data_IF_912743216096
#
_entry.id   IF_912743216096
#
_cell.length_a   1.000
_cell.length_b   1.000
_cell.length_c   1.000
_cell.angle_alpha   90.00
_cell.angle_beta   90.00
_cell.angle_gamma   90.00
#
_symmetry.space_group_name_H-M   'P 1'
#
loop_
_entity.id
_entity.type
_entity.pdbx_description
1 polymer ?
#
# COMPACT_ATOMS: atom_id res chain seq x y z
N UNK A 1 -1.53 -4.90 -32.81
CA UNK A 1 -2.53 -5.16 -33.30
C UNK A 1 -2.81 -4.30 -34.88
N UNK A 2 -2.91 -4.57 -36.14
CA UNK A 2 -2.94 -3.70 -37.52
C UNK A 2 -4.04 -3.53 -37.33
N UNK A 3 -4.29 -2.12 -38.10
CA UNK A 3 -5.61 -1.93 -38.04
C UNK A 3 -6.62 -2.28 -38.36
N UNK A 4 -6.03 -3.27 -39.88
CA UNK A 4 -7.58 -3.48 -40.08
C UNK A 4 -8.12 -5.42 -39.87
N UNK A 5 -7.31 -5.91 -38.58
CA UNK A 5 -7.50 -6.83 -37.58
C UNK A 5 -8.70 -6.45 -36.11
N UNK A 6 -9.06 -5.22 -36.08
CA UNK A 6 -9.39 -4.02 -35.18
C UNK A 6 -11.16 -4.17 -35.39
N UNK A 7 -11.42 -4.54 -33.90
CA UNK A 7 -13.73 -4.51 -33.83
C UNK A 7 -13.50 -5.96 -34.15
N UNK A 8 -13.04 -6.74 -34.73
CA UNK A 8 -13.72 -8.35 -34.91
C UNK A 8 -13.47 -8.98 -33.55
N UNK A 9 -12.92 -8.52 -32.51
CA UNK A 9 -12.64 -9.33 -30.81
C UNK A 9 -11.77 -9.90 -31.01
N UNK A 10 -10.35 -10.09 -32.04
CA UNK A 10 -9.37 -10.75 -32.25
C UNK A 10 -8.57 -9.81 -31.09
N UNK A 11 -8.19 -9.03 -30.47
CA UNK A 11 -7.62 -8.60 -29.21
C UNK A 11 -7.94 -9.06 -28.01
N UNK A 12 -9.42 -9.12 -27.65
CA UNK A 12 -10.03 -9.82 -26.55
C UNK A 12 -9.42 -11.33 -26.76
N UNK A 13 -9.97 -12.06 -27.61
CA UNK A 13 -9.70 -13.33 -27.81
C UNK A 13 -7.71 -13.41 -27.26
N UNK A 14 -6.73 -13.10 -27.87
CA UNK A 14 -5.50 -12.72 -27.80
C UNK A 14 -5.19 -12.72 -26.07
N UNK A 15 -6.06 -11.73 -25.64
CA UNK A 15 -5.56 -11.25 -24.49
C UNK A 15 -5.99 -12.43 -23.17
N UNK A 16 -7.66 -12.69 -23.52
CA UNK A 16 -7.46 -13.82 -22.89
C UNK A 16 -6.72 -15.22 -22.86
N UNK A 17 -6.39 -15.38 -23.92
CA UNK A 17 -5.78 -16.93 -24.13
C UNK A 17 -3.98 -16.33 -23.36
N UNK A 18 -3.82 -14.92 -23.46
CA UNK A 18 -2.49 -14.80 -22.42
C UNK A 18 -2.55 -14.86 -21.04
N UNK A 19 -4.01 -14.50 -20.68
CA UNK A 19 -4.11 -14.47 -19.23
C UNK A 19 -4.71 -15.88 -18.78
N UNK A 20 -4.89 -16.75 -19.55
CA UNK A 20 -5.84 -17.83 -19.08
C UNK A 20 -4.20 -18.86 -18.87
N UNK A 21 -3.65 -18.67 -20.29
CA UNK A 21 -1.89 -19.08 -20.21
C UNK A 21 -0.83 -18.72 -18.98
N UNK A 22 -1.23 -17.55 -18.57
CA UNK A 22 -0.52 -17.21 -17.13
C UNK A 22 -0.98 -17.31 -16.36
N UNK A 23 -2.58 -17.77 -15.87
CA UNK A 23 -2.47 -18.62 -14.99
C UNK A 23 -2.57 -20.10 -14.70
N UNK A 24 -2.32 -21.09 -15.93
CA UNK A 24 -1.57 -22.01 -15.84
C UNK A 24 -0.60 -21.98 -15.36
N UNK A 25 0.32 -21.07 -15.93
CA UNK A 25 1.61 -21.28 -15.55
C UNK A 25 1.72 -20.58 -13.86
N UNK A 26 0.44 -20.19 -13.37
CA UNK A 26 0.76 -19.87 -11.67
C UNK A 26 0.70 -18.47 -10.89
N UNK A 27 0.25 -17.56 -12.23
CA UNK A 27 0.41 -15.92 -12.16
C UNK A 27 -0.83 -15.74 -11.59
N UNK A 28 -0.66 -15.46 -9.91
CA UNK A 28 -1.91 -14.77 -9.52
C UNK A 28 -2.12 -13.27 -9.69
N UNK A 29 -1.83 -12.50 -9.90
CA UNK A 29 -2.01 -11.06 -10.13
C UNK A 29 -1.97 -10.64 -12.28
N UNK A 30 -2.65 -9.99 -12.82
CA UNK A 30 -2.13 -9.44 -13.71
C UNK A 30 -1.88 -7.96 -13.53
N UNK A 31 -0.67 -7.32 -14.12
CA UNK A 31 -0.47 -5.77 -14.08
C UNK A 31 -0.34 -5.07 -15.64
N UNK A 32 -0.73 -4.06 -15.42
CA UNK A 32 -0.39 -2.89 -16.82
C UNK A 32 -0.78 -1.61 -16.70
N UNK A 33 -0.09 -0.58 -17.83
CA UNK A 33 0.11 0.33 -16.89
C UNK A 33 -1.27 1.04 -18.89
N UNK A 34 -2.04 1.38 -18.43
CA UNK A 34 -2.86 2.21 -19.14
C UNK A 34 -3.49 3.44 -18.65
N UNK A 35 -3.13 4.37 -19.69
CA UNK A 35 -3.86 6.27 -19.44
C UNK A 35 -5.00 6.64 -20.30
N UNK A 36 -4.60 5.68 -21.76
CA UNK A 36 -5.62 5.93 -22.42
C UNK A 36 -7.46 5.20 -22.14
N UNK A 37 -8.01 6.12 -22.21
CA UNK A 37 -9.52 5.62 -22.15
C UNK A 37 -10.38 4.59 -22.93
N UNK A 38 -9.39 4.37 -24.12
CA UNK A 38 -9.82 3.31 -24.78
C UNK A 38 -9.33 1.87 -24.04
N UNK A 39 -7.91 2.30 -23.90
CA UNK A 39 -7.53 1.39 -23.09
C UNK A 39 -7.46 0.60 -21.70
N UNK A 40 -8.07 1.77 -21.69
CA UNK A 40 -8.61 1.55 -19.91
C UNK A 40 -10.22 0.44 -20.00
N UNK A 41 -10.50 0.97 -21.29
CA UNK A 41 -12.28 0.33 -21.00
C UNK A 41 -11.95 -1.13 -21.52
N UNK A 42 -10.74 -1.03 -22.66
CA UNK A 42 -10.71 -2.48 -23.16
C UNK A 42 -9.93 -3.59 -21.93
N UNK A 43 -9.18 -3.28 -21.32
CA UNK A 43 -8.36 -3.75 -20.25
C UNK A 43 -9.62 -3.83 -18.58
N UNK A 44 -10.51 -3.13 -18.36
CA UNK A 44 -11.75 -3.02 -17.85
C UNK A 44 -12.67 -4.64 -17.94
N UNK A 45 -13.12 -4.30 -19.34
CA UNK A 45 -13.47 -6.03 -19.35
C UNK A 45 -13.04 -7.13 -19.31
N UNK A 46 -11.64 -7.34 -19.01
CA UNK A 46 -10.71 -7.89 -18.98
C UNK A 46 -10.49 -8.29 -17.42
N UNK A 47 -11.41 -7.68 -16.54
CA UNK A 47 -10.95 -7.75 -15.29
C UNK A 47 -10.22 -7.13 -14.51
N UNK A 48 -9.62 -6.03 -15.07
CA UNK A 48 -8.53 -4.94 -14.50
C UNK A 48 -9.41 -3.83 -13.92
N UNK A 49 -8.49 -3.50 -12.88
CA UNK A 49 -9.05 -2.42 -12.21
C UNK A 49 -7.90 -1.06 -12.00
N UNK A 50 -8.42 0.19 -12.14
CA UNK A 50 -7.37 1.20 -11.37
C UNK A 50 -6.82 0.83 -10.32
N UNK A 51 -5.72 1.09 -10.22
CA UNK A 51 -4.92 0.49 -9.08
C UNK A 51 -3.66 1.71 -9.03
N UNK A 52 -4.28 2.91 -8.87
CA UNK A 52 -3.43 4.21 -8.62
C UNK A 52 -2.01 4.22 -9.55
N UNK A 53 -0.67 4.50 -9.08
CA UNK A 53 0.16 4.88 -9.88
C UNK A 53 1.78 3.59 -9.49
N UNK A 54 2.20 3.49 -10.98
CA UNK A 54 3.75 2.57 -10.38
C UNK A 54 4.58 3.35 -10.05
N UNK A 55 6.08 3.26 -9.70
CA UNK A 55 7.38 3.50 -9.38
C UNK A 55 7.56 4.70 -9.93
N UNK A 56 7.28 4.78 -11.39
CA UNK A 56 7.55 5.73 -12.69
C UNK A 56 5.95 7.21 -12.87
N UNK A 57 4.97 6.96 -11.79
CA UNK A 57 4.22 7.63 -11.81
C UNK A 57 3.40 7.27 -12.40
N UNK A 58 2.98 6.45 -13.85
CA UNK A 58 2.23 6.07 -14.80
C UNK A 58 0.94 5.54 -14.05
N UNK A 59 -0.29 5.36 -14.76
CA UNK A 59 -1.59 5.05 -14.35
C UNK A 59 -1.07 3.69 -14.61
N UNK A 60 -1.35 2.97 -13.59
CA UNK A 60 -1.28 1.26 -13.42
C UNK A 60 -2.97 0.90 -12.68
N UNK A 61 -3.37 -0.34 -13.81
CA UNK A 61 -4.09 -1.03 -13.56
C UNK A 61 -4.01 -2.58 -13.41
N UNK A 62 -4.94 -3.36 -12.30
CA UNK A 62 -4.25 -4.63 -11.75
C UNK A 62 -5.59 -5.91 -11.86
N UNK A 63 -5.23 -6.70 -12.42
CA UNK A 63 -6.24 -8.12 -12.49
C UNK A 63 -5.99 -8.75 -11.42
N UNK A 64 -6.82 -8.71 -9.77
CA UNK A 64 -6.65 -9.39 -9.02
C UNK A 64 -7.32 -10.67 -9.25
N UNK A 65 -6.48 -11.45 -8.50
CA UNK A 65 -6.92 -13.15 -8.50
C UNK A 65 -8.36 -13.28 -8.38
N UNK A 66 -9.04 -14.19 -9.09
CA UNK A 66 -10.72 -14.86 -9.21
C UNK A 66 -11.04 -15.31 -7.83
N UNK A 67 -9.68 -16.16 -7.09
CA UNK A 67 -10.16 -16.88 -5.49
C UNK A 67 -9.54 -15.64 -5.16
N UNK A 68 -10.35 -15.86 -3.43
CA UNK A 68 -10.50 -15.07 -2.71
C UNK A 68 -9.04 -15.34 -1.45
N UNK A 69 -7.76 -15.06 -1.67
CA UNK A 69 -6.73 -15.29 -0.94
C UNK A 69 -6.90 -14.52 0.20
N UNK A 70 -6.52 -15.37 1.59
CA UNK A 70 -6.29 -14.62 2.85
C UNK A 70 -5.23 -13.80 2.59
N UNK A 71 -5.78 -12.56 3.39
CA UNK A 71 -4.62 -11.64 4.09
C UNK A 71 -4.00 -11.92 5.58
N UNK A 72 -2.36 -12.06 5.02
CA UNK A 72 -1.53 -11.94 6.86
C UNK A 72 -0.92 -10.71 6.38
N UNK A 73 -0.62 -10.58 7.65
CA UNK A 73 0.08 -9.14 8.34
C UNK A 73 1.41 -9.30 8.63
N UNK A 74 2.37 -9.19 8.04
CA UNK A 74 3.87 -9.56 8.79
C UNK A 74 4.51 -8.16 8.65
N UNK A 75 5.01 -8.11 9.72
CA UNK A 75 6.68 -7.42 10.45
C UNK A 75 7.76 -7.44 9.20
N UNK A 76 8.27 -6.16 8.28
CA UNK A 76 9.41 -6.44 7.15
C UNK A 76 10.31 -6.69 7.91
N UNK A 77 10.44 -7.61 7.40
CA UNK A 77 12.04 -8.29 7.97
C UNK A 77 13.45 -8.00 6.87
N UNK A 78 12.89 -7.84 5.55
CA UNK A 78 14.20 -7.31 4.55
C UNK A 78 13.77 -5.87 4.25
N UNK A 79 14.68 -4.67 4.34
CA UNK A 79 14.32 -3.38 4.61
C UNK A 79 14.83 -3.23 2.81
N UNK A 80 15.37 -4.00 1.98
CA UNK A 80 15.44 -3.96 0.64
C UNK A 80 14.00 -4.66 -0.07
N UNK A 81 13.32 -5.08 0.32
CA UNK A 81 11.97 -5.42 -0.15
C UNK A 81 11.26 -4.18 -1.32
N UNK A 82 11.60 -5.01 -2.42
CA UNK A 82 11.13 -4.02 -3.21
C UNK A 82 9.26 -3.69 -3.33
N UNK A 83 8.38 -4.70 -2.89
CA UNK A 83 7.11 -4.31 -2.41
C UNK A 83 6.78 -3.09 -1.35
N UNK A 84 8.23 -2.69 -0.80
CA UNK A 84 8.21 -1.75 0.57
C UNK A 84 8.08 -0.19 -0.46
N UNK A 85 9.02 -0.20 -1.60
CA UNK A 85 9.44 0.51 -1.98
C UNK A 85 8.10 1.09 -3.00
N UNK A 86 7.34 0.01 -3.87
CA UNK A 86 6.31 0.03 -4.50
C UNK A 86 5.24 0.75 -3.57
N UNK A 87 5.01 0.24 -2.69
CA UNK A 87 3.52 0.90 -1.74
C UNK A 87 3.79 2.09 -0.76
N UNK A 88 5.15 2.39 -0.62
CA UNK A 88 4.88 4.05 -0.41
C UNK A 88 4.84 4.87 -1.39
N UNK A 89 5.63 4.49 -2.92
CA UNK A 89 5.79 4.67 -4.06
C UNK A 89 4.04 5.21 -4.65
N UNK A 90 2.72 4.22 -3.84
CA UNK A 90 1.75 4.37 -4.35
C UNK A 90 1.18 4.88 -3.26
N UNK A 91 1.45 4.98 -1.90
CA UNK A 91 1.18 6.41 -0.70
C UNK A 91 1.43 7.81 -1.08
N UNK A 92 2.26 7.78 -1.80
CA UNK A 92 3.27 9.74 -2.10
C UNK A 92 2.64 10.18 -3.21
N UNK A 93 2.29 9.04 -4.08
CA UNK A 93 1.63 9.47 -5.39
C UNK A 93 0.32 9.92 -5.37
N UNK A 94 -0.59 9.16 -3.84
CA UNK A 94 -2.12 8.88 -3.85
C UNK A 94 -2.24 10.68 -3.19
N UNK A 95 -1.33 11.09 -2.07
CA UNK A 95 -1.04 12.51 -1.57
C UNK A 95 -0.20 13.51 -2.08
N UNK A 96 0.49 13.30 -3.34
CA UNK A 96 0.83 14.56 -4.26
C UNK A 96 1.85 14.75 -3.85
N UNK A 97 2.72 13.54 -3.03
CA UNK A 97 4.24 14.08 -2.94
C UNK A 97 5.06 13.17 -4.03
N UNK A 98 6.80 14.29 -4.25
CA UNK A 98 7.51 13.29 -5.22
C UNK A 98 7.69 11.92 -4.38
N UNK A 99 8.09 11.10 -5.73
CA UNK A 99 7.81 9.50 -5.14
C UNK A 99 9.34 9.60 -4.69
N UNK A 100 10.07 8.37 -3.81
CA UNK A 100 11.11 8.15 -3.41
C UNK A 100 12.51 8.06 -4.18
N UNK A 101 13.24 8.70 -4.53
CA UNK A 101 14.77 8.99 -5.20
C UNK A 101 15.37 7.46 -4.46
N UNK A 102 16.60 7.00 -5.26
CA UNK A 102 17.36 6.48 -5.05
C UNK A 102 17.89 6.37 -3.55
N UNK A 103 18.37 8.21 -3.27
CA UNK A 103 18.64 8.56 -2.11
C UNK A 103 17.79 8.16 -0.95
N UNK A 104 16.75 8.80 -0.87
CA UNK A 104 15.74 8.73 -0.22
C UNK A 104 15.47 7.10 0.10
N UNK A 105 15.22 6.28 -1.02
CA UNK A 105 15.25 4.98 -0.77
C UNK A 105 16.34 4.19 0.29
N UNK A 106 17.70 4.92 0.15
CA UNK A 106 18.56 4.13 1.04
C UNK A 106 18.33 4.77 2.38
N UNK A 107 18.09 5.71 2.51
CA UNK A 107 17.55 6.95 3.81
C UNK A 107 16.44 6.15 4.26
N UNK A 108 15.58 5.43 4.10
CA UNK A 108 14.64 4.96 3.87
C UNK A 108 14.90 3.30 4.70
N UNK A 109 15.65 2.93 3.77
CA UNK A 109 16.12 1.46 3.87
C UNK A 109 17.08 1.42 5.18
N UNK A 110 18.00 2.82 5.77
CA UNK A 110 19.19 2.64 6.95
C UNK A 110 18.01 3.18 7.92
N UNK A 111 17.08 3.80 7.89
CA UNK A 111 16.37 4.02 9.34
C UNK A 111 15.41 2.91 9.59
N UNK A 112 14.88 1.99 8.70
CA UNK A 112 14.67 0.71 9.40
C UNK A 112 15.68 -0.64 9.60
N UNK A 113 16.79 -0.61 9.05
CA UNK A 113 17.99 -1.18 9.58
C UNK A 113 18.36 -0.88 11.27
N UNK A 114 17.96 0.39 11.10
CA UNK A 114 18.31 0.84 12.96
C UNK A 114 17.36 0.92 13.47
N UNK A 115 16.12 0.15 12.94
CA UNK A 115 14.75 0.15 14.26
C UNK A 115 14.22 1.68 14.66
N UNK A 116 14.33 3.11 13.74
CA UNK A 116 13.85 4.01 13.83
C UNK A 116 12.50 3.66 13.39
N UNK A 117 12.26 3.32 12.25
CA UNK A 117 10.84 3.03 12.05
C UNK A 117 10.36 1.36 11.28
N UNK A 118 9.52 1.22 11.69
CA UNK A 118 9.09 -0.26 11.44
C UNK A 118 8.03 -0.51 10.55
N UNK A 119 7.70 -1.24 9.83
CA UNK A 119 6.63 -2.06 8.55
C UNK A 119 6.16 -2.76 8.86
N UNK A 120 5.09 -2.88 8.77
CA UNK A 120 3.72 -4.47 8.54
C UNK A 120 3.40 -3.83 7.12
N UNK A 121 3.52 -5.14 6.53
CA UNK A 121 3.05 -5.40 5.16
C UNK A 121 1.80 -6.11 5.21
N UNK A 122 0.56 -5.67 4.60
CA UNK A 122 -0.33 -6.86 4.57
C UNK A 122 -0.25 -7.81 2.84
N UNK A 123 -0.25 -8.93 2.91
CA UNK A 123 -0.23 -9.68 2.05
C UNK A 123 -1.39 -10.36 1.86
N UNK A 124 -1.45 -10.52 0.16
CA UNK A 124 -2.96 -11.59 -0.13
C UNK A 124 -1.84 -12.36 -1.49
N UNK A 125 -1.70 -13.56 -0.59
CA UNK A 125 -0.92 -14.77 -1.65
C UNK A 125 0.69 -14.00 -1.54
N UNK A 126 1.29 -13.97 -2.68
CA UNK A 126 2.95 -13.23 -2.87
C UNK A 126 2.81 -11.88 -2.87
N UNK A 127 1.72 -10.98 -2.75
CA UNK A 127 1.38 -9.66 -3.26
C UNK A 127 1.33 -8.68 -1.84
N UNK A 128 2.14 -7.72 -1.95
CA UNK A 128 2.17 -7.15 -0.68
C UNK A 128 0.75 -5.78 -1.05
N UNK A 129 0.02 -5.93 -0.21
CA UNK A 129 -1.34 -5.00 -1.19
C UNK A 129 -1.42 -3.70 -0.14
N UNK A 130 -0.52 -3.86 1.03
CA UNK A 130 -1.02 -2.36 2.18
C UNK A 130 -0.04 -2.51 2.82
N UNK A 131 0.12 -1.24 3.34
CA UNK A 131 1.45 -1.20 4.78
C UNK A 131 1.25 -0.25 5.90
N UNK A 132 1.66 -0.55 6.84
CA UNK A 132 1.45 0.90 7.56
C UNK A 132 2.63 1.16 8.42
N UNK A 133 3.55 1.84 8.71
CA UNK A 133 4.56 1.90 9.49
C UNK A 133 4.32 2.59 11.00
N UNK A 134 5.23 2.37 12.02
CA UNK A 134 5.34 3.14 12.99
C UNK A 134 7.07 3.09 13.70
N UNK A 135 7.04 4.31 14.09
CA UNK A 135 7.98 5.02 14.36
C UNK A 135 7.52 5.42 16.40
N UNK A 136 8.67 4.58 16.99
CA UNK A 136 8.61 4.90 18.11
C UNK A 136 10.08 6.20 18.74
N UNK A 137 9.09 6.69 20.26
CA UNK A 137 9.88 7.64 20.44
C UNK A 137 9.86 7.47 22.21
N UNK A 138 10.68 8.15 22.51
CA UNK A 138 10.79 8.32 24.05
C UNK A 138 10.00 9.63 24.94
N UNK A 139 9.03 9.40 25.48
CA UNK A 139 8.05 10.24 26.28
C UNK A 139 8.08 10.72 27.49
N UNK A 140 8.71 11.76 27.80
CA UNK A 140 9.12 12.57 28.65
C UNK A 140 8.10 12.22 29.93
N UNK A 141 6.54 12.86 29.06
CA UNK A 141 5.47 12.85 29.89
C UNK A 141 5.02 11.36 30.49
N UNK A 142 5.29 10.31 30.11
CA UNK A 142 4.85 9.32 30.95
C UNK A 142 6.10 8.32 31.36
N UNK A 143 7.19 8.78 31.15
CA UNK A 143 8.88 7.95 31.04
C UNK A 143 9.02 7.14 30.19
N UNK A 144 8.34 6.78 29.45
CA UNK A 144 8.19 5.62 28.32
C UNK A 144 8.11 5.78 26.72
N UNK A 145 8.15 4.83 26.58
CA UNK A 145 8.02 4.38 24.87
C UNK A 145 6.97 4.74 24.55
N UNK A 146 6.84 5.90 23.37
CA UNK A 146 5.37 5.65 22.90
C UNK A 146 5.78 5.52 21.27
N UNK A 147 4.98 5.60 20.33
CA UNK A 147 4.86 5.50 18.95
C UNK A 147 3.65 6.16 18.20
N UNK A 148 4.07 6.36 16.72
CA UNK A 148 3.12 7.62 16.02
C UNK A 148 3.62 6.21 14.98
N UNK A 149 2.06 6.12 14.36
CA UNK A 149 1.65 5.57 13.06
C UNK A 149 1.72 6.71 12.17
N UNK A 150 2.80 6.23 11.12
CA UNK A 150 3.24 7.79 10.26
C UNK A 150 2.38 7.43 9.12
N UNK A 151 2.62 6.47 8.41
CA UNK A 151 1.68 6.04 7.19
C UNK A 151 1.14 4.98 7.02
N UNK A 152 -0.31 4.94 6.48
CA UNK A 152 -1.23 4.17 6.15
C UNK A 152 -1.66 3.56 5.31
N UNK A 153 -1.44 2.78 4.19
CA UNK A 153 -1.83 2.37 2.49
C UNK A 153 -2.13 1.27 2.42
N UNK A 154 -3.30 1.16 1.25
CA UNK A 154 -3.91 0.23 0.90
C UNK A 154 -4.05 0.25 -0.42
N UNK A 155 -3.64 -0.56 -1.57
CA UNK A 155 -3.61 -0.33 -2.78
C UNK A 155 -5.76 -0.28 -3.18
N UNK A 156 -5.58 0.75 -3.89
CA UNK A 156 -6.63 0.72 -4.29
C UNK A 156 -7.93 -0.34 -4.72
N UNK A 157 -7.54 -1.27 -5.21
CA UNK A 157 -8.07 -2.10 -5.51
C UNK A 157 -8.87 -3.05 -4.45
N UNK A 158 -7.72 -2.98 -3.29
CA UNK A 158 -7.87 -4.00 -2.09
C UNK A 158 -8.97 -3.10 -1.14
N UNK A 159 -9.05 -2.05 -1.46
CA UNK A 159 -9.63 -1.27 -0.40
C UNK A 159 -11.02 -1.55 0.23
N UNK A 160 -11.83 -0.86 1.43
CA UNK A 160 -12.98 -1.80 1.95
C UNK A 160 -13.22 -3.17 1.90
N UNK A 161 -12.11 -4.21 2.20
CA UNK A 161 -11.97 -5.30 2.93
C UNK A 161 -11.56 -5.79 4.15
N UNK A 162 -11.30 -4.61 4.40
CA UNK A 162 -10.67 -5.17 6.23
C UNK A 162 -9.27 -4.84 6.62
N UNK A 163 -8.70 -4.32 5.30
CA UNK A 163 -7.20 -4.33 5.17
C UNK A 163 -6.21 -3.81 6.03
N UNK A 164 -7.12 -2.47 6.30
CA UNK A 164 -6.36 -1.20 6.74
C UNK A 164 -6.51 -1.49 8.58
N UNK A 165 -7.41 -2.17 8.64
CA UNK A 165 -7.85 -2.89 10.52
C UNK A 165 -6.92 -4.08 10.87
N UNK A 166 -6.59 -4.82 9.83
CA UNK A 166 -5.86 -5.71 10.12
C UNK A 166 -4.01 -5.31 10.52
N UNK A 167 -4.11 -4.33 9.86
CA UNK A 167 -2.77 -3.47 9.43
C UNK A 167 -2.57 -2.88 11.03
N UNK A 168 -3.82 -2.22 11.29
CA UNK A 168 -3.37 -1.16 12.49
C UNK A 168 -3.76 -1.95 13.80
N UNK A 169 -4.64 -2.71 13.77
CA UNK A 169 -4.57 -3.99 14.58
C UNK A 169 -3.01 -4.52 15.32
N UNK A 170 -2.23 -5.09 13.85
CA UNK A 170 -1.25 -5.62 13.99
C UNK A 170 -0.33 -4.74 14.38
N UNK A 171 -0.08 -3.27 14.37
CA UNK A 171 0.32 -2.32 14.83
C UNK A 171 0.41 -2.28 16.57
N UNK A 172 -0.61 -2.49 17.27
CA UNK A 172 -1.38 -2.47 17.93
C UNK A 172 0.01 -2.87 18.90
N UNK A 173 -0.69 -4.18 18.70
CA UNK A 173 -0.43 -5.50 19.31
C UNK A 173 1.30 -5.45 18.90
N UNK A 174 2.15 -4.90 18.01
CA UNK A 174 3.95 -5.08 18.29
C UNK A 174 4.09 -3.79 18.68
N UNK A 175 2.97 -2.95 19.42
CA UNK A 175 3.60 -1.78 20.31
C UNK A 175 3.53 -2.32 22.07
N UNK A 176 2.02 -3.29 21.86
CA UNK A 176 1.95 -3.59 23.07
C UNK A 176 2.77 -4.69 23.78
N UNK A 177 3.33 -5.40 22.52
CA UNK A 177 4.64 -6.50 22.65
C UNK A 177 6.44 -6.04 22.91
N UNK A 178 6.44 -4.75 23.08
CA UNK A 178 7.10 -3.91 22.83
C UNK A 178 7.33 -2.77 24.15
N UNK A 179 6.09 -2.64 24.99
CA UNK A 179 6.17 -2.27 25.93
C UNK A 179 5.55 -0.73 26.19
N UNK A 180 5.27 -0.17 24.65
CA UNK A 180 4.92 0.85 24.35
C UNK A 180 3.36 1.78 24.88
N UNK A 181 3.63 2.77 25.69
CA UNK A 181 2.47 2.73 26.43
C UNK A 181 1.22 3.58 25.71
N UNK A 182 1.53 4.44 24.28
CA UNK A 182 0.61 4.75 23.79
C UNK A 182 0.81 5.02 21.32
N UNK A 183 0.03 4.63 21.52
CA UNK A 183 0.14 4.62 19.85
C UNK A 183 -0.71 5.82 19.23
N UNK A 184 -0.19 6.90 18.37
CA UNK A 184 -0.99 8.40 18.11
C UNK A 184 -0.85 7.98 16.48
N UNK A 185 -1.58 8.85 15.83
CA UNK A 185 -1.49 8.90 14.20
C UNK A 185 -2.37 10.78 14.37
N UNK A 186 -1.29 11.32 13.11
CA UNK A 186 -1.49 12.55 12.68
C UNK A 186 -2.32 12.67 11.49
N UNK A 187 -3.67 12.87 11.02
CA UNK A 187 -4.17 12.82 9.95
C UNK A 187 -5.16 14.46 9.54
N UNK A 188 -5.44 13.72 8.02
CA UNK A 188 -6.30 15.07 7.95
C UNK A 188 -7.46 14.82 8.11
N UNK A 189 -8.47 16.01 8.55
CA UNK A 189 -9.73 15.96 9.07
C UNK A 189 -10.61 15.74 8.50
N UNK A 190 -10.65 15.26 6.81
CA UNK A 190 -10.78 14.26 5.83
C UNK A 190 -11.66 12.75 6.91
N UNK A 191 -9.92 12.34 7.09
CA UNK A 191 -9.26 11.05 7.22
C UNK A 191 -9.80 10.58 9.30
N UNK A 192 -10.20 11.62 9.69
CA UNK A 192 -10.89 11.58 11.18
C UNK A 192 -11.79 10.55 11.65
N UNK A 193 -12.65 10.32 10.60
CA UNK A 193 -13.73 9.52 11.08
C UNK A 193 -12.97 7.78 10.85
N UNK A 194 -12.19 7.71 9.79
CA UNK A 194 -11.38 6.59 9.32
C UNK A 194 -10.44 6.02 10.66
N UNK A 195 -9.92 7.03 11.01
CA UNK A 195 -9.13 6.48 12.44
C UNK A 195 -9.81 6.26 13.99
N UNK A 196 -10.81 6.90 13.70
CA UNK A 196 -11.85 6.74 15.06
C UNK A 196 -12.41 5.37 14.85
N UNK A 197 -12.44 4.96 13.87
CA UNK A 197 -13.47 3.49 13.44
C UNK A 197 -12.12 2.29 13.45
N UNK A 198 -10.74 3.14 13.74
CA UNK A 198 -9.92 1.62 13.61
C UNK A 198 -8.86 1.90 14.86
N UNK A 199 -10.02 2.64 15.88
CA UNK A 199 -9.44 2.72 17.24
C UNK A 199 -8.72 4.25 18.06
N UNK A 200 -8.58 5.16 17.20
CA UNK A 200 -7.85 6.18 17.47
C UNK A 200 -8.73 6.93 18.21
N UNK A 201 -9.22 7.26 19.51
CA UNK A 201 -10.60 7.89 19.79
C UNK A 201 -10.44 9.22 20.61
N UNK A 202 -8.82 8.90 20.97
CA UNK A 202 -8.22 10.24 22.17
C UNK A 202 -7.82 11.24 21.43
N UNK A 203 -8.28 13.07 21.69
CA UNK A 203 -7.83 13.64 20.97
C UNK A 203 -6.66 14.01 21.67
N UNK A 204 -5.38 14.51 21.20
CA UNK A 204 -3.93 14.86 21.98
C UNK A 204 -3.84 16.58 21.52
N UNK A 205 -4.91 17.43 21.05
CA UNK A 205 -4.73 18.69 20.55
C UNK A 205 -4.14 18.73 19.99
N UNK A 206 -3.65 20.19 19.18
CA UNK A 206 -3.32 20.76 17.84
C UNK A 206 -1.71 20.16 17.21
N UNK A 207 -1.20 19.88 16.37
CA UNK A 207 -0.17 19.77 16.23
C UNK A 207 0.60 20.85 14.93
N UNK A 208 1.83 21.12 15.26
CA UNK A 208 2.28 22.59 14.38
C UNK A 208 3.44 22.37 14.21
N UNK A 209 3.83 22.39 13.04
CA UNK A 209 5.30 22.15 12.33
C UNK A 209 6.23 23.36 11.83
N UNK A 210 7.24 23.23 12.49
CA UNK A 210 8.71 24.57 11.70
C UNK A 210 9.28 23.71 10.82
N UNK A 211 9.05 24.08 9.73
CA UNK A 211 9.74 23.92 8.77
C UNK A 211 11.54 24.46 8.74
N UNK A 212 12.58 23.78 8.40
CA UNK A 212 13.82 24.20 8.90
C UNK A 212 15.06 23.65 7.40
#
# INVERSE_FOLDING_TARGET
MLPEFRGGGTGTACARLLLDWAADQGAQYGELNAADPRRIRFWSRLGFRPNGRDEWGEPLMLRPPEQALSITVELLQDPADWQLRKLENGYLAEIGEPLLTEESTERLRAAVERGHIRFLLAYRGCRAVGMCSVAENFSTFCCGPVAVLEDLYVEPVFRRQGIARQLTRSAQALCRERGVGSLTVCCAPCDEAMYQALGFNVPLGVSRSCLL
#
